data_IF_266078968801
#
_entry.id   IF_266078968801
#
_cell.length_a   1.000
_cell.length_b   1.000
_cell.length_c   1.000
_cell.angle_alpha   90.00
_cell.angle_beta   90.00
_cell.angle_gamma   90.00
#
_symmetry.space_group_name_H-M   'P 1'
#
loop_
_entity.id
_entity.type
_entity.pdbx_description
1 polymer ?
#
# COMPACT_ATOMS: atom_id res chain seq x y z
N UNK A 1 9.82 3.71 -17.15
CA UNK A 1 8.80 4.48 -16.39
C UNK A 1 8.97 4.94 -15.11
N UNK A 2 8.64 6.24 -14.48
CA UNK A 2 8.88 6.42 -13.15
C UNK A 2 7.81 5.80 -12.11
N UNK A 3 8.35 4.93 -11.27
CA UNK A 3 7.47 4.47 -10.45
C UNK A 3 6.21 4.89 -9.95
N UNK A 4 4.88 4.30 -9.48
CA UNK A 4 4.00 4.98 -9.34
C UNK A 4 3.24 4.52 -7.49
N UNK A 5 2.53 5.03 -6.99
CA UNK A 5 1.67 4.51 -5.98
C UNK A 5 0.08 4.81 -6.04
N UNK A 6 -0.46 3.37 -6.05
CA UNK A 6 -1.43 2.93 -6.61
C UNK A 6 -2.40 2.67 -5.35
N UNK A 7 -3.15 3.56 -5.17
CA UNK A 7 -4.41 3.20 -4.23
C UNK A 7 -5.84 2.29 -4.81
N UNK A 8 -5.59 0.91 -3.74
CA UNK A 8 -6.76 0.38 -4.27
C UNK A 8 -8.27 0.73 -3.08
N UNK A 9 -9.17 1.15 -2.92
CA UNK A 9 -9.94 2.03 -1.71
C UNK A 9 -11.42 0.94 -2.21
N UNK A 10 -12.17 0.67 -1.37
CA UNK A 10 -13.11 0.02 -1.24
C UNK A 10 -13.61 -0.62 -0.01
N UNK A 11 -14.89 -1.22 -0.14
CA UNK A 11 -15.45 -2.16 1.18
C UNK A 11 -14.99 -3.61 1.21
N UNK A 12 -14.58 -3.89 2.32
CA UNK A 12 -14.29 -5.39 2.61
C UNK A 12 -14.93 -6.36 1.24
N UNK A 13 -14.18 -7.32 1.15
CA UNK A 13 -14.70 -8.40 0.53
C UNK A 13 -14.77 -7.72 -1.29
N UNK A 14 -14.72 -6.38 -1.48
CA UNK A 14 -14.46 -5.34 -2.68
C UNK A 14 -13.70 -6.16 -3.78
N UNK A 15 -13.04 -7.33 -3.73
CA UNK A 15 -11.82 -7.32 -4.74
C UNK A 15 -10.52 -6.69 -4.57
N UNK A 16 -10.35 -5.97 -3.51
CA UNK A 16 -9.19 -4.83 -3.85
C UNK A 16 -7.73 -6.21 -3.97
N UNK A 17 -7.93 -6.76 -3.00
CA UNK A 17 -6.44 -7.37 -3.08
C UNK A 17 -6.07 -8.53 -4.68
N UNK A 18 -7.64 -8.87 -4.80
CA UNK A 18 -7.19 -9.82 -6.26
C UNK A 18 -7.20 -9.14 -7.35
N UNK A 19 -7.52 -7.68 -7.26
CA UNK A 19 -6.95 -6.20 -8.36
C UNK A 19 -5.35 -6.07 -8.03
N UNK A 20 -5.12 -5.88 -7.02
CA UNK A 20 -3.88 -5.74 -6.63
C UNK A 20 -2.72 -6.73 -6.83
N UNK A 21 -3.03 -8.19 -6.74
CA UNK A 21 -1.61 -9.18 -6.69
C UNK A 21 -2.19 -9.68 -8.82
N UNK A 22 -3.41 -9.02 -8.96
CA UNK A 22 -2.96 -9.27 -10.64
C UNK A 22 -2.33 -8.04 -11.33
N UNK A 23 -2.52 -7.17 -11.01
CA UNK A 23 -1.91 -5.93 -11.45
C UNK A 23 -0.54 -6.15 -10.92
N UNK A 24 -0.09 -6.58 -9.91
CA UNK A 24 1.66 -6.84 -9.57
C UNK A 24 2.20 -8.12 -10.52
N UNK A 25 1.52 -8.98 -11.17
CA UNK A 25 1.74 -10.21 -11.34
C UNK A 25 1.53 -9.13 -13.11
N UNK A 26 0.90 -8.56 -13.72
CA UNK A 26 1.32 -7.71 -14.80
C UNK A 26 2.46 -6.09 -15.01
N UNK A 27 2.52 -5.62 -14.04
CA UNK A 27 3.90 -5.22 -13.74
C UNK A 27 5.45 -5.35 -13.52
N UNK A 28 5.24 -6.48 -13.09
CA UNK A 28 6.59 -7.49 -12.66
C UNK A 28 6.62 -7.99 -14.13
N UNK A 29 6.26 -8.84 -14.65
CA UNK A 29 5.96 -9.36 -16.26
C UNK A 29 6.78 -8.67 -17.14
N UNK A 30 6.56 -6.83 -16.80
CA UNK A 30 7.02 -5.84 -17.85
C UNK A 30 8.74 -5.27 -16.88
N UNK A 31 9.29 -6.26 -15.81
CA UNK A 31 10.30 -6.10 -15.32
C UNK A 31 10.59 -4.76 -14.11
N UNK A 32 9.34 -4.80 -14.10
CA UNK A 32 8.81 -3.78 -12.60
C UNK A 32 9.05 -4.29 -11.12
N UNK A 33 9.74 -3.95 -10.17
CA UNK A 33 9.34 -3.89 -9.14
C UNK A 33 8.46 -3.35 -8.58
N UNK A 34 7.58 -4.24 -7.75
CA UNK A 34 6.38 -4.34 -6.84
C UNK A 34 6.01 -4.46 -5.64
N UNK A 35 5.67 -4.00 -4.53
CA UNK A 35 5.25 -4.41 -3.34
C UNK A 35 3.90 -4.14 -3.49
N UNK A 36 3.21 -4.77 -2.80
CA UNK A 36 1.75 -4.01 -1.99
C UNK A 36 1.71 -4.19 -0.82
N UNK A 37 0.98 -3.08 -0.21
CA UNK A 37 0.89 -2.71 0.94
C UNK A 37 -0.53 -2.56 1.32
N UNK A 38 -0.43 -4.22 2.35
CA UNK A 38 -1.98 -4.06 3.27
C UNK A 38 -2.11 -3.30 4.42
N UNK A 39 -3.17 -2.22 4.62
CA UNK A 39 -3.52 -1.91 5.80
C UNK A 39 -3.76 -2.36 7.00
N UNK A 40 -4.12 -3.96 6.70
CA UNK A 40 -4.71 -4.61 8.05
C UNK A 40 -2.98 -5.18 8.44
N UNK A 41 -2.16 -5.32 7.19
CA UNK A 41 -0.73 -6.05 7.99
C UNK A 41 -0.08 -4.41 8.32
N UNK A 42 0.16 -3.60 7.91
CA UNK A 42 0.63 -2.25 7.85
C UNK A 42 -0.20 -1.49 10.02
N UNK A 43 -1.13 -2.05 9.92
CA UNK A 43 -2.11 -1.88 11.17
C UNK A 43 -1.18 -2.74 12.31
N UNK A 44 -0.98 -4.04 12.06
CA UNK A 44 -0.62 -5.02 13.05
C UNK A 44 1.04 -4.41 13.03
N UNK A 45 1.98 -4.28 12.17
CA UNK A 45 2.93 -3.94 12.38
C UNK A 45 3.56 -2.66 12.86
N UNK A 46 3.53 -1.51 11.91
CA UNK A 46 4.17 -0.09 11.62
C UNK A 46 3.18 0.85 12.67
N UNK A 47 1.64 0.03 13.10
CA UNK A 47 0.86 0.92 13.64
C UNK A 47 0.69 0.06 15.24
N UNK A 48 1.10 -0.97 15.23
CA UNK A 48 0.88 -1.48 16.53
C UNK A 48 0.50 -0.92 17.69
N UNK A 49 1.03 0.34 17.81
CA UNK A 49 0.64 1.43 19.01
C UNK A 49 -0.73 2.11 19.01
N UNK A 50 -1.51 2.18 17.84
CA UNK A 50 -2.39 3.39 17.46
C UNK A 50 -3.58 2.64 17.76
N UNK A 51 -4.69 3.41 18.00
CA UNK A 51 -5.93 2.46 18.21
C UNK A 51 -6.71 3.16 17.28
N UNK A 52 -8.29 2.86 17.14
CA UNK A 52 -9.52 3.36 16.20
C UNK A 52 -9.86 4.67 15.87
N UNK A 53 -9.12 5.72 17.01
CA UNK A 53 -9.46 7.23 16.64
C UNK A 53 -9.25 7.48 15.84
N UNK A 54 -10.06 8.82 15.18
CA UNK A 54 -9.99 9.34 14.06
C UNK A 54 -8.15 9.99 13.71
N UNK A 55 -7.84 10.09 15.74
CA UNK A 55 -6.60 11.02 15.16
C UNK A 55 -5.13 9.84 15.08
N UNK A 56 -5.49 8.79 15.87
CA UNK A 56 -4.93 7.13 15.19
C UNK A 56 -4.66 6.84 13.93
N UNK A 57 -6.57 6.99 13.28
CA UNK A 57 -6.25 6.85 11.70
C UNK A 57 -5.63 7.45 11.28
N UNK A 58 -5.53 9.00 11.25
CA UNK A 58 -4.59 9.58 10.79
C UNK A 58 -3.33 9.36 11.05
N UNK A 59 -2.49 8.91 11.85
CA UNK A 59 -1.54 9.42 12.31
C UNK A 59 -0.82 7.73 11.41
N UNK A 60 -2.00 6.65 11.30
CA UNK A 60 -1.74 5.48 10.72
C UNK A 60 -1.62 5.88 8.88
N UNK A 61 -2.61 6.80 8.31
CA UNK A 61 -2.48 6.85 7.02
C UNK A 61 -1.20 7.68 6.85
N UNK A 62 -0.94 8.86 7.86
CA UNK A 62 0.32 9.74 7.14
C UNK A 62 1.78 8.81 7.44
N UNK A 63 1.66 7.33 7.89
CA UNK A 63 2.99 6.67 8.42
C UNK A 63 2.91 5.50 6.77
N UNK A 64 1.96 5.44 6.17
CA UNK A 64 1.35 4.83 5.67
C UNK A 64 2.01 5.19 3.67
N UNK A 65 1.35 6.59 4.08
CA UNK A 65 2.31 7.26 2.74
C UNK A 65 3.08 8.05 2.35
N UNK A 66 4.05 7.96 4.10
CA UNK A 66 5.17 8.01 4.09
C UNK A 66 6.76 6.53 3.86
N UNK A 67 6.10 5.66 3.70
CA UNK A 67 6.07 4.17 3.39
C UNK A 67 5.79 3.94 2.19
N UNK A 68 5.06 4.46 1.36
CA UNK A 68 4.95 4.69 -0.13
C UNK A 68 5.94 5.59 -0.87
N UNK A 69 5.67 6.59 0.07
CA UNK A 69 6.64 7.52 -1.09
C UNK A 69 8.26 7.42 -1.03
N UNK A 70 8.70 6.74 0.39
CA UNK A 70 10.06 6.01 -0.07
C UNK A 70 10.24 5.19 -0.56
N UNK A 71 9.52 3.56 -0.89
CA UNK A 71 9.37 3.33 -1.86
C UNK A 71 9.00 3.36 -3.48
N UNK A 72 8.49 4.25 -3.86
CA UNK A 72 8.29 4.54 -4.80
C UNK A 72 9.68 5.57 -5.50
N UNK A 73 10.20 6.37 -4.57
CA UNK A 73 11.73 7.26 -4.48
C UNK A 73 12.54 6.13 -5.28
N UNK A 74 12.42 5.06 -4.73
CA UNK A 74 13.54 3.91 -4.74
C UNK A 74 13.33 3.38 -6.03
N UNK A 75 12.42 3.41 -6.77
CA UNK A 75 11.98 2.90 -8.32
C UNK A 75 10.71 1.63 -8.46
N UNK A 76 10.52 1.26 -7.17
CA UNK A 76 9.16 0.55 -6.53
C UNK A 76 7.70 1.38 -6.87
N UNK A 77 7.31 0.20 -7.49
CA UNK A 77 5.65 0.13 -7.62
C UNK A 77 4.99 -0.43 -6.47
N UNK A 78 4.08 1.01 -5.64
CA UNK A 78 3.25 0.48 -5.11
C UNK A 78 2.14 0.19 -5.03
N UNK A 79 1.22 -0.93 -4.66
CA UNK A 79 -0.05 -1.04 -4.87
C UNK A 79 -0.73 -1.30 -3.45
#
# INVERSE_FOLDING_TARGET
MAAKVIWLTGLSGSGKSTIAKALKAKLEEQGNEVKILDGDELRRTISADLGFSPEDREKHNMRVIELANQLKNEGIYVL
#
